data_IF_952505887962
#
_entry.id   IF_952505887962
#
_cell.length_a   1.000
_cell.length_b   1.000
_cell.length_c   1.000
_cell.angle_alpha   90.00
_cell.angle_beta   90.00
_cell.angle_gamma   90.00
#
_symmetry.space_group_name_H-M   'P 1'
#
loop_
_entity.id
_entity.type
_entity.pdbx_description
1 polymer ?
#
# COMPACT_ATOMS: atom_id res chain seq x y z
N UNK A 1 -210.90 -60.92 17.21
CA UNK A 1 -211.44 -61.22 16.26
C UNK A 1 -210.18 -61.93 15.80
N UNK A 2 -209.54 -63.23 15.73
CA UNK A 2 -209.95 -64.33 15.54
C UNK A 2 -209.58 -64.66 14.37
N UNK A 3 -208.16 -65.75 14.55
CA UNK A 3 -207.95 -66.94 13.47
C UNK A 3 -207.59 -65.93 12.30
N UNK A 4 -206.46 -66.33 11.38
CA UNK A 4 -205.51 -68.22 11.11
C UNK A 4 -204.06 -67.62 11.28
N UNK A 5 -202.99 -68.38 12.19
CA UNK A 5 -203.10 -69.37 11.93
C UNK A 5 -202.51 -70.30 10.61
N UNK A 6 -201.59 -70.25 10.30
CA UNK A 6 -200.52 -71.46 9.81
C UNK A 6 -199.63 -70.39 9.06
N UNK A 7 -198.42 -70.63 9.25
CA UNK A 7 -197.36 -70.79 8.00
C UNK A 7 -195.86 -69.92 9.27
N UNK A 8 -195.76 -70.60 10.18
CA UNK A 8 -194.13 -70.02 11.29
C UNK A 8 -193.22 -71.34 11.34
N UNK A 9 -191.94 -70.64 10.86
CA UNK A 9 -190.96 -71.61 10.81
C UNK A 9 -190.79 -72.56 9.28
N UNK A 10 -189.73 -71.86 8.41
CA UNK A 10 -189.10 -72.35 8.01
C UNK A 10 -187.71 -71.17 7.34
N UNK A 11 -187.96 -69.95 7.08
CA UNK A 11 -186.64 -69.34 6.68
C UNK A 11 -186.07 -68.33 7.26
N UNK A 12 -186.22 -68.06 8.43
CA UNK A 12 -185.91 -67.56 9.75
C UNK A 12 -184.19 -67.96 9.76
N UNK A 13 -183.58 -69.43 9.12
CA UNK A 13 -182.44 -69.91 9.15
C UNK A 13 -181.69 -69.39 8.43
N UNK A 14 -182.30 -69.29 7.14
CA UNK A 14 -181.66 -68.97 5.43
C UNK A 14 -180.88 -67.71 5.74
N UNK A 15 -181.15 -66.48 6.50
CA UNK A 15 -180.37 -65.07 6.73
C UNK A 15 -179.71 -65.31 7.48
N UNK A 16 -179.42 -66.45 8.32
CA UNK A 16 -178.13 -66.07 9.46
C UNK A 16 -177.11 -67.18 9.11
N UNK A 17 -177.26 -68.17 7.88
CA UNK A 17 -175.86 -68.64 7.47
C UNK A 17 -175.49 -68.00 6.44
N UNK A 18 -175.83 -66.62 5.81
CA UNK A 18 -175.79 -65.88 4.53
C UNK A 18 -174.57 -64.71 5.59
N UNK A 19 -175.13 -64.41 6.91
CA UNK A 19 -174.29 -63.28 7.55
C UNK A 19 -173.20 -64.24 8.23
N UNK A 20 -172.94 -65.34 8.45
CA UNK A 20 -171.51 -65.89 8.63
C UNK A 20 -170.74 -65.96 7.81
N UNK A 21 -170.99 -66.14 6.33
CA UNK A 21 -170.56 -66.80 5.15
C UNK A 21 -169.37 -64.97 5.26
N UNK A 22 -170.05 -64.42 5.00
CA UNK A 22 -169.43 -62.96 5.02
C UNK A 22 -168.42 -62.42 6.05
N UNK A 23 -168.03 -62.91 7.22
CA UNK A 23 -167.22 -62.38 8.17
C UNK A 23 -166.27 -63.43 7.67
N UNK A 24 -166.43 -64.83 7.86
CA UNK A 24 -165.21 -65.65 7.37
C UNK A 24 -164.23 -65.17 6.13
N UNK A 25 -164.95 -64.83 4.93
CA UNK A 25 -164.77 -64.20 4.00
C UNK A 25 -163.51 -62.69 4.61
N UNK A 26 -163.87 -61.92 5.04
CA UNK A 26 -163.02 -60.74 5.54
C UNK A 26 -161.75 -60.91 6.72
N UNK A 27 -161.92 -62.62 7.43
CA UNK A 27 -160.96 -63.02 8.09
C UNK A 27 -159.64 -63.10 6.90
N UNK A 28 -160.05 -64.35 6.31
CA UNK A 28 -159.28 -64.52 5.14
C UNK A 28 -158.29 -63.39 4.74
N UNK A 29 -159.11 -62.89 4.23
CA UNK A 29 -158.51 -61.70 3.43
C UNK A 29 -157.30 -60.84 4.77
N UNK A 30 -157.69 -60.63 5.61
CA UNK A 30 -157.00 -60.10 6.83
C UNK A 30 -155.88 -60.96 7.07
N UNK A 31 -155.56 -62.30 7.40
CA UNK A 31 -154.60 -62.96 7.44
C UNK A 31 -153.78 -63.05 6.18
N UNK A 32 -154.21 -62.95 5.07
CA UNK A 32 -153.33 -62.86 3.92
C UNK A 32 -152.01 -61.56 4.07
N UNK A 33 -153.20 -60.49 4.20
CA UNK A 33 -152.12 -59.19 4.57
C UNK A 33 -151.16 -59.09 4.95
N UNK A 34 -151.05 -60.03 6.24
CA UNK A 34 -150.15 -60.15 7.64
C UNK A 34 -149.12 -60.85 7.27
N UNK A 35 -149.13 -61.70 6.56
CA UNK A 35 -147.87 -62.28 6.10
C UNK A 35 -147.24 -61.99 4.75
N UNK A 36 -147.99 -60.97 4.02
CA UNK A 36 -147.69 -60.03 2.80
C UNK A 36 -146.57 -59.32 3.54
N UNK A 37 -146.67 -58.42 4.70
CA UNK A 37 -145.81 -57.82 5.43
C UNK A 37 -144.51 -58.15 6.29
N UNK A 38 -144.53 -59.56 6.11
CA UNK A 38 -143.23 -60.27 7.26
C UNK A 38 -142.23 -60.85 6.11
N UNK A 39 -141.96 -60.36 5.20
CA UNK A 39 -140.40 -60.79 4.48
C UNK A 39 -140.20 -59.16 3.81
N UNK A 40 -139.60 -58.61 4.42
CA UNK A 40 -138.49 -57.30 4.92
C UNK A 40 -137.38 -57.52 5.61
N UNK A 41 -136.00 -57.35 5.12
CA UNK A 41 -135.30 -56.97 6.26
C UNK A 41 -133.85 -57.64 6.48
N UNK A 42 -133.82 -58.99 5.63
CA UNK A 42 -132.52 -60.15 5.36
C UNK A 42 -131.84 -59.86 4.02
N UNK A 43 -132.14 -59.05 2.63
CA UNK A 43 -131.71 -58.66 1.89
C UNK A 43 -131.41 -57.49 1.70
N UNK A 44 -131.52 -56.19 2.32
CA UNK A 44 -131.56 -55.35 2.92
C UNK A 44 -129.90 -55.17 4.22
N UNK A 45 -130.18 -56.18 4.69
CA UNK A 45 -128.55 -56.53 5.46
C UNK A 45 -127.44 -57.06 5.22
N UNK A 46 -127.72 -57.87 4.29
CA UNK A 46 -126.73 -58.53 3.11
C UNK A 46 -126.64 -57.47 2.26
N UNK A 47 -126.75 -56.64 1.39
CA UNK A 47 -126.45 -55.51 0.73
C UNK A 47 -125.62 -54.64 2.06
N UNK A 48 -126.26 -54.37 2.70
CA UNK A 48 -125.86 -53.03 3.58
C UNK A 48 -124.33 -53.48 4.10
N UNK A 49 -124.19 -54.31 4.52
CA UNK A 49 -123.06 -55.42 5.22
C UNK A 49 -121.89 -55.51 4.07
N UNK A 50 -122.59 -55.89 2.92
CA UNK A 50 -121.13 -56.29 1.44
C UNK A 50 -120.60 -54.84 1.82
N UNK A 51 -121.61 -53.40 0.76
CA UNK A 51 -121.46 -52.05 1.08
C UNK A 51 -120.40 -51.53 1.92
N UNK A 52 -120.86 -51.66 3.34
CA UNK A 52 -119.91 -51.35 4.40
C UNK A 52 -118.29 -51.88 4.27
N UNK A 53 -118.82 -53.32 4.20
CA UNK A 53 -117.43 -54.04 3.85
C UNK A 53 -116.64 -53.68 2.62
N UNK A 54 -117.32 -53.09 1.59
CA UNK A 54 -116.09 -52.69 0.58
C UNK A 54 -116.19 -51.08 1.01
N UNK A 55 -116.93 -50.20 1.24
CA UNK A 55 -115.96 -49.33 1.70
C UNK A 55 -114.83 -49.51 3.20
N UNK A 56 -115.06 -50.37 4.11
CA UNK A 56 -113.98 -50.54 5.27
C UNK A 56 -112.47 -50.79 4.10
N UNK A 57 -112.53 -52.15 3.05
CA UNK A 57 -112.06 -52.10 2.09
C UNK A 57 -111.02 -51.36 1.33
N UNK A 58 -111.94 -50.04 0.82
CA UNK A 58 -111.48 -48.97 -0.02
C UNK A 58 -111.46 -47.77 1.32
N UNK A 59 -111.45 -47.57 2.37
CA UNK A 59 -110.58 -46.68 3.57
C UNK A 59 -109.38 -48.08 3.93
N UNK A 60 -109.39 -49.09 3.86
CA UNK A 60 -107.92 -50.00 4.89
C UNK A 60 -107.00 -49.81 3.50
N UNK A 61 -107.36 -49.84 2.42
CA UNK A 61 -106.47 -49.72 0.49
C UNK A 61 -106.31 -47.98 0.85
N UNK A 62 -107.18 -47.11 1.04
CA UNK A 62 -106.64 -45.79 1.08
C UNK A 62 -105.99 -45.67 2.23
N UNK A 63 -105.48 -45.84 3.26
CA UNK A 63 -104.38 -46.13 4.00
C UNK A 63 -103.70 -46.92 3.92
N UNK A 64 -103.27 -47.62 3.48
CA UNK A 64 -102.59 -48.34 3.07
C UNK A 64 -101.53 -47.50 1.41
N UNK A 65 -102.35 -46.77 0.79
CA UNK A 65 -101.82 -46.34 -0.39
C UNK A 65 -101.31 -44.42 0.05
N UNK A 66 -101.70 -44.30 1.14
CA UNK A 66 -101.61 -43.29 1.56
C UNK A 66 -100.17 -43.35 2.84
N UNK A 67 -100.11 -44.46 3.28
CA UNK A 67 -98.86 -45.11 4.11
C UNK A 67 -97.57 -45.37 3.30
N UNK A 68 -98.31 -46.02 2.04
CA UNK A 68 -96.62 -46.34 1.39
C UNK A 68 -96.69 -44.68 0.55
N UNK A 69 -97.36 -43.95 -0.04
CA UNK A 69 -96.64 -43.02 -0.34
C UNK A 69 -96.04 -41.68 0.44
N UNK A 70 -96.43 -41.62 1.64
CA UNK A 70 -95.76 -40.96 3.40
C UNK A 70 -94.18 -41.87 2.77
N UNK A 71 -94.24 -43.31 3.07
CA UNK A 71 -92.68 -43.76 2.76
C UNK A 71 -91.70 -43.59 1.87
N UNK A 72 -92.50 -43.58 0.59
CA UNK A 72 -91.94 -43.10 -0.42
C UNK A 72 -90.94 -41.48 -0.56
N UNK A 73 -92.05 -40.43 -0.06
CA UNK A 73 -91.94 -39.40 0.03
C UNK A 73 -91.15 -39.69 1.55
N UNK A 74 -90.43 -40.44 2.42
CA UNK A 74 -89.76 -39.93 3.44
C UNK A 74 -88.21 -40.70 3.07
N UNK A 75 -88.35 -41.67 1.71
CA UNK A 75 -87.58 -42.64 1.47
C UNK A 75 -86.41 -41.32 0.96
N UNK A 76 -87.46 -40.65 -0.25
CA UNK A 76 -87.24 -39.58 -0.94
C UNK A 76 -86.15 -38.18 -0.23
N UNK A 77 -86.55 -37.59 1.12
CA UNK A 77 -86.19 -36.72 1.51
C UNK A 77 -85.21 -36.96 2.08
N UNK A 78 -85.38 -38.69 2.85
CA UNK A 78 -84.04 -38.94 3.41
C UNK A 78 -82.59 -39.04 2.97
N UNK A 79 -83.20 -39.73 1.28
CA UNK A 79 -81.74 -39.22 0.27
C UNK A 79 -81.07 -38.24 0.12
N UNK A 80 -82.50 -37.10 -0.24
CA UNK A 80 -82.00 -35.63 -0.58
C UNK A 80 -80.98 -35.09 1.15
N UNK A 81 -81.84 -35.40 1.86
CA UNK A 81 -80.62 -35.08 2.95
C UNK A 81 -79.33 -35.98 2.98
N UNK A 82 -78.86 -37.12 2.85
CA UNK A 82 -77.87 -37.64 3.00
C UNK A 82 -77.09 -36.94 2.01
N UNK A 83 -77.51 -36.72 0.55
CA UNK A 83 -76.77 -36.18 -0.79
C UNK A 83 -76.05 -34.74 -0.38
N UNK A 84 -77.19 -33.88 0.39
CA UNK A 84 -76.65 -32.17 0.83
C UNK A 84 -76.13 -32.29 1.94
N UNK A 85 -75.87 -33.55 2.96
CA UNK A 85 -74.83 -33.41 3.68
C UNK A 85 -73.86 -34.10 3.06
N UNK A 86 -73.40 -34.73 2.35
CA UNK A 86 -72.38 -35.06 1.48
C UNK A 86 -71.46 -34.11 0.77
N UNK A 87 -72.54 -33.42 0.08
CA UNK A 87 -71.96 -32.50 -0.81
C UNK A 87 -71.41 -31.08 0.31
N UNK A 88 -72.16 -31.09 1.14
CA UNK A 88 -71.29 -29.96 2.76
C UNK A 88 -70.16 -30.25 2.72
N UNK A 89 -70.33 -32.09 3.46
CA UNK A 89 -68.70 -32.25 3.76
C UNK A 89 -67.86 -31.60 2.69
N UNK A 90 -68.07 -32.67 1.64
CA UNK A 90 -67.07 -32.12 0.52
C UNK A 90 -66.59 -30.87 0.48
N UNK A 91 -67.50 -29.43 0.03
CA UNK A 91 -67.46 -28.60 0.39
C UNK A 91 -66.77 -28.14 1.54
N UNK A 92 -66.40 -28.70 2.90
CA UNK A 92 -65.83 -28.15 4.03
C UNK A 92 -64.33 -28.52 4.06
N UNK A 93 -64.31 -29.76 3.13
CA UNK A 93 -63.60 -30.33 2.80
C UNK A 93 -62.49 -30.00 1.87
N UNK A 94 -62.86 -29.16 0.62
CA UNK A 94 -62.44 -28.71 -0.12
C UNK A 94 -61.86 -27.48 0.62
N UNK A 95 -62.41 -26.54 0.97
CA UNK A 95 -62.32 -25.15 1.77
C UNK A 95 -61.28 -25.17 2.35
N UNK A 96 -61.26 -26.27 3.65
CA UNK A 96 -59.82 -26.63 4.12
C UNK A 96 -58.79 -27.21 3.50
N UNK A 97 -59.07 -27.99 2.48
CA UNK A 97 -57.71 -28.09 1.62
C UNK A 97 -57.12 -26.68 0.88
N UNK A 98 -57.93 -25.90 0.64
CA UNK A 98 -57.23 -24.80 0.04
C UNK A 98 -56.94 -23.74 0.76
N UNK A 99 -57.56 -24.00 2.21
CA UNK A 99 -56.76 -22.74 2.90
C UNK A 99 -55.38 -23.44 3.72
N UNK A 100 -55.14 -24.88 3.89
CA UNK A 100 -53.61 -25.81 4.14
C UNK A 100 -52.92 -25.08 2.57
N UNK A 101 -53.33 -25.21 1.39
CA UNK A 101 -52.55 -24.72 0.41
C UNK A 101 -52.00 -23.55 0.34
N UNK A 102 -53.17 -22.47 0.86
CA UNK A 102 -53.03 -21.21 0.50
C UNK A 102 -51.35 -20.92 1.99
N UNK A 103 -51.84 -21.60 2.84
CA UNK A 103 -51.04 -21.75 4.60
C UNK A 103 -49.27 -22.34 3.92
N UNK A 104 -49.58 -23.57 3.30
CA UNK A 104 -48.13 -23.65 2.50
C UNK A 104 -47.28 -22.90 1.48
N UNK A 105 -48.37 -22.21 0.07
CA UNK A 105 -48.18 -21.46 -0.32
C UNK A 105 -47.18 -20.14 0.15
N UNK A 106 -47.87 -19.98 1.45
CA UNK A 106 -47.51 -18.37 2.12
C UNK A 106 -46.07 -18.79 2.78
N UNK A 107 -45.52 -19.97 3.42
CA UNK A 107 -44.99 -20.52 4.37
C UNK A 107 -43.71 -20.62 2.99
N UNK A 108 -43.92 -21.19 1.53
CA UNK A 108 -42.66 -21.41 1.26
C UNK A 108 -42.19 -19.75 0.54
N UNK A 109 -43.39 -18.84 -0.04
CA UNK A 109 -42.87 -17.65 -0.40
C UNK A 109 -41.81 -17.42 0.82
N UNK A 110 -42.03 -17.24 2.08
CA UNK A 110 -40.82 -16.90 2.99
C UNK A 110 -39.69 -17.28 3.33
N UNK A 111 -39.65 -19.01 2.64
CA UNK A 111 -38.70 -19.67 2.57
C UNK A 111 -38.10 -19.14 1.36
N UNK A 112 -38.59 -19.11 -0.04
CA UNK A 112 -37.64 -18.58 -0.92
C UNK A 112 -36.89 -16.85 -0.88
N UNK A 113 -37.87 -15.86 0.14
CA UNK A 113 -37.34 -15.01 0.73
C UNK A 113 -36.26 -15.17 1.61
N UNK A 114 -36.32 -16.23 2.37
CA UNK A 114 -34.82 -16.12 3.29
C UNK A 114 -33.50 -16.39 2.61
N UNK A 115 -33.80 -17.70 1.39
CA UNK A 115 -33.23 -17.78 1.20
C UNK A 115 -32.42 -16.96 0.07
N UNK A 116 -33.00 -16.06 -0.86
CA UNK A 116 -32.33 -15.12 -1.51
C UNK A 116 -31.45 -13.87 -0.17
N UNK A 117 -32.16 -13.65 0.80
CA UNK A 117 -31.11 -12.43 1.50
C UNK A 117 -29.99 -13.48 1.80
N UNK A 118 -29.82 -14.92 2.10
CA UNK A 118 -29.09 -15.70 2.66
C UNK A 118 -28.02 -15.57 1.42
N UNK A 119 -28.11 -15.83 0.03
CA UNK A 119 -27.37 -15.82 -1.10
C UNK A 119 -26.91 -14.48 -1.30
N UNK A 120 -27.41 -12.90 -1.34
CA UNK A 120 -27.12 -12.03 -0.78
C UNK A 120 -25.76 -11.58 -0.30
N UNK A 121 -26.75 -12.60 1.18
CA UNK A 121 -25.32 -12.37 2.34
C UNK A 121 -24.17 -12.53 2.02
N UNK A 122 -24.29 -13.96 1.40
CA UNK A 122 -23.09 -14.59 0.89
C UNK A 122 -22.47 -13.79 -0.04
N UNK A 123 -23.01 -13.51 -1.36
CA UNK A 123 -22.44 -12.64 -1.96
C UNK A 123 -21.34 -11.54 -1.51
N UNK A 124 -22.20 -10.46 -0.30
CA UNK A 124 -21.13 -9.59 0.17
C UNK A 124 -20.32 -10.67 1.27
N UNK A 125 -20.04 -10.70 1.26
CA UNK A 125 -19.07 -11.92 2.26
C UNK A 125 -17.98 -12.19 1.62
N UNK A 126 -18.62 -12.96 0.39
CA UNK A 126 -17.68 -12.75 -0.86
C UNK A 126 -16.49 -11.64 -1.53
N UNK A 127 -17.23 -10.67 -1.51
CA UNK A 127 -16.99 -9.61 -1.95
C UNK A 127 -16.04 -8.54 -1.37
N UNK A 128 -16.34 -8.87 0.33
CA UNK A 128 -15.90 -8.15 1.23
C UNK A 128 -14.15 -9.18 1.79
N UNK A 129 -14.23 -10.46 1.36
CA UNK A 129 -12.90 -11.32 1.47
C UNK A 129 -12.38 -10.78 0.57
N UNK A 130 -12.54 -10.76 -0.98
CA UNK A 130 -11.92 -10.47 -1.80
C UNK A 130 -11.39 -9.17 -1.69
N UNK A 131 -12.23 -8.25 -1.67
CA UNK A 131 -11.82 -6.26 -1.26
C UNK A 131 -10.06 -6.35 0.07
N UNK A 132 -10.43 -7.73 1.00
CA UNK A 132 -9.39 -7.72 2.15
C UNK A 132 -8.10 -8.36 1.35
N UNK A 133 -8.49 -9.28 0.60
CA UNK A 133 -7.40 -9.94 0.06
C UNK A 133 -6.55 -8.96 -1.14
N UNK A 134 -7.30 -7.61 -1.68
CA UNK A 134 -6.93 -7.00 -2.55
C UNK A 134 -6.18 -5.93 -1.81
N UNK A 135 -6.76 -5.34 -0.46
CA UNK A 135 -5.85 -4.35 0.08
C UNK A 135 -5.17 -4.91 1.14
N UNK A 136 -4.63 -6.31 1.05
CA UNK A 136 -3.69 -7.17 2.14
C UNK A 136 -2.16 -7.15 0.83
N UNK A 137 -2.33 -6.93 -0.34
CA UNK A 137 -1.70 -7.16 -1.44
C UNK A 137 -1.10 -6.01 -1.77
N UNK A 138 -1.77 -4.99 -2.20
CA UNK A 138 -1.66 -3.06 -2.24
C UNK A 138 -0.77 -3.03 -0.73
N UNK A 139 -1.24 -3.50 0.34
CA UNK A 139 -0.31 -2.93 1.44
C UNK A 139 1.57 -3.93 1.54
N UNK A 140 1.26 -4.77 0.98
CA UNK A 140 2.72 -5.99 0.99
C UNK A 140 3.23 -4.88 -0.50
N UNK A 141 2.74 -4.69 -0.95
CA UNK A 141 3.52 -3.75 -2.44
C UNK A 141 3.70 -2.65 -1.62
N UNK A 142 3.05 -1.91 -0.98
CA UNK A 142 3.72 -0.54 -0.25
C UNK A 142 4.49 -0.73 0.69
N UNK A 143 4.81 -1.72 1.63
CA UNK A 143 6.02 -2.47 2.54
C UNK A 143 7.31 -2.84 1.70
N UNK A 144 7.16 -3.34 0.16
CA UNK A 144 8.31 -4.15 -0.63
C UNK A 144 8.63 -2.50 -1.36
N UNK A 145 7.60 -1.59 -1.52
CA UNK A 145 8.49 -0.10 -2.09
C UNK A 145 9.61 0.47 -0.91
N UNK A 146 8.70 0.31 -0.02
CA UNK A 146 9.47 1.43 1.33
C UNK A 146 10.04 0.56 2.30
N UNK A 147 10.97 -0.61 1.48
CA UNK A 147 11.90 -1.68 2.34
C UNK A 147 13.04 -1.18 0.66
N UNK A 148 12.37 -0.81 -0.56
CA UNK A 148 13.58 -0.52 -1.54
C UNK A 148 13.74 0.66 -1.51
N UNK A 149 13.22 1.46 -0.99
CA UNK A 149 13.57 2.63 -1.30
C UNK A 149 14.45 3.17 0.18
N UNK A 150 14.05 3.01 1.08
CA UNK A 150 14.86 2.62 2.83
C UNK A 150 16.46 1.92 2.23
N UNK A 151 16.41 1.29 1.56
CA UNK A 151 17.54 0.26 0.82
C UNK A 151 18.53 1.12 0.03
N UNK A 152 17.81 1.86 -1.19
CA UNK A 152 18.62 2.72 -2.04
C UNK A 152 18.95 4.12 -1.02
N UNK A 153 18.15 4.82 0.04
CA UNK A 153 18.75 5.80 0.29
C UNK A 153 19.54 5.77 1.73
N UNK A 154 19.86 3.98 1.87
CA UNK A 154 21.36 3.69 2.76
C UNK A 154 22.16 3.51 1.80
N UNK A 155 22.12 3.37 0.87
CA UNK A 155 22.76 2.84 0.08
C UNK A 155 23.92 4.38 -0.95
N UNK A 156 22.92 5.19 -0.40
CA UNK A 156 23.24 6.71 -0.88
C UNK A 156 23.89 7.29 -0.07
N UNK A 157 23.38 7.07 1.07
CA UNK A 157 24.34 7.96 2.78
C UNK A 157 25.96 6.71 2.51
N UNK A 158 26.08 5.95 2.42
CA UNK A 158 27.55 4.90 2.53
C UNK A 158 28.25 5.40 1.36
N UNK A 159 27.62 5.91 -0.14
CA UNK A 159 28.03 6.27 -0.86
C UNK A 159 29.00 7.35 -0.28
N UNK A 160 27.77 8.63 -0.08
CA UNK A 160 28.49 9.96 0.36
C UNK A 160 29.32 9.97 1.79
N UNK A 161 29.00 8.68 2.47
CA UNK A 161 29.86 8.67 3.84
C UNK A 161 31.36 8.54 3.16
N UNK A 162 31.78 7.76 2.45
CA UNK A 162 33.03 7.10 1.42
C UNK A 162 33.54 8.23 0.64
N UNK A 163 32.66 9.22 0.15
CA UNK A 163 33.22 10.07 -0.93
C UNK A 163 33.87 11.36 -0.02
N UNK A 164 32.71 11.89 1.42
CA UNK A 164 33.38 12.57 2.27
C UNK A 164 34.60 12.25 3.02
N UNK A 165 34.60 10.67 3.15
CA UNK A 165 35.75 10.67 3.87
C UNK A 165 37.36 10.94 2.81
N UNK A 166 37.11 10.28 1.53
CA UNK A 166 37.95 10.30 0.60
C UNK A 166 38.78 11.86 0.37
N UNK A 167 37.30 12.53 0.46
CA UNK A 167 37.53 13.97 0.34
C UNK A 167 38.55 14.87 1.50
N UNK A 168 38.11 14.51 3.01
CA UNK A 168 38.97 14.91 4.12
C UNK A 168 40.71 14.04 3.68
N UNK A 169 40.64 13.12 3.44
CA UNK A 169 42.07 12.16 2.90
C UNK A 169 42.63 13.39 2.00
N UNK A 170 41.92 13.93 0.90
CA UNK A 170 42.61 14.56 0.50
C UNK A 170 43.09 16.18 0.90
N UNK A 171 41.94 16.35 1.55
CA UNK A 171 42.37 18.05 1.97
C UNK A 171 43.73 17.81 2.93
N UNK A 172 43.68 16.49 3.62
CA UNK A 172 44.68 16.48 4.67
C UNK A 172 46.38 16.53 3.93
N UNK A 173 45.92 15.74 2.63
CA UNK A 173 47.35 15.37 1.94
C UNK A 173 47.61 16.60 1.62
N UNK A 174 46.75 17.63 0.79
CA UNK A 174 47.10 18.66 0.12
C UNK A 174 47.75 19.89 1.02
N UNK A 175 47.13 20.16 2.79
CA UNK A 175 47.44 20.78 4.05
C UNK A 175 48.70 20.56 3.65
N UNK A 176 49.20 18.69 4.14
CA UNK A 176 50.72 18.71 4.49
C UNK A 176 51.21 19.14 2.92
N UNK A 177 51.19 18.94 2.26
CA UNK A 177 51.82 19.31 1.02
C UNK A 177 52.21 20.57 0.90
N UNK A 178 50.66 21.67 1.23
CA UNK A 178 51.49 23.24 0.81
C UNK A 178 52.57 23.23 1.93
N UNK A 179 52.13 22.87 3.56
CA UNK A 179 53.00 23.05 4.79
C UNK A 179 54.39 22.58 4.27
N UNK A 180 54.51 22.01 3.45
CA UNK A 180 56.29 21.12 2.90
C UNK A 180 56.63 22.35 2.47
N UNK A 181 55.81 22.67 1.30
CA UNK A 181 56.15 23.85 0.33
C UNK A 181 56.28 25.18 1.12
N UNK A 182 55.53 25.80 2.20
CA UNK A 182 55.92 27.05 2.70
C UNK A 182 57.16 26.69 3.58
N UNK A 183 57.19 25.37 3.79
CA UNK A 183 59.10 25.60 4.89
C UNK A 183 60.01 25.29 3.69
N UNK A 184 59.72 24.88 2.51
CA UNK A 184 60.77 25.01 1.45
C UNK A 184 61.12 26.63 0.83
N UNK A 185 59.71 27.47 0.92
CA UNK A 185 59.95 28.83 0.11
C UNK A 185 60.62 29.57 1.35
N UNK A 186 60.51 29.34 2.60
CA UNK A 186 61.14 30.18 3.79
C UNK A 186 62.39 29.62 3.95
N UNK A 187 62.59 28.62 3.88
CA UNK A 187 64.47 28.27 3.70
C UNK A 187 65.20 28.42 2.43
N UNK A 188 64.46 28.75 1.01
CA UNK A 188 64.69 29.50 -0.06
C UNK A 188 65.06 30.79 0.10
N UNK A 189 64.02 31.59 1.36
CA UNK A 189 64.00 33.09 1.44
C UNK A 189 65.22 33.55 2.47
N UNK A 190 65.24 32.88 3.52
CA UNK A 190 66.51 32.98 4.23
C UNK A 190 68.37 32.12 3.61
N UNK A 191 67.30 31.51 2.81
CA UNK A 191 69.19 31.31 2.05
C UNK A 191 69.63 32.46 0.80
N UNK A 192 68.55 33.23 0.22
CA UNK A 192 68.47 34.24 -0.47
C UNK A 192 68.62 35.66 0.39
N UNK A 193 68.55 35.55 1.34
CA UNK A 193 68.70 36.90 2.66
C UNK A 193 70.24 36.54 2.88
N UNK A 194 70.62 35.26 2.76
CA UNK A 194 72.17 35.48 3.28
C UNK A 194 73.03 35.67 2.03
N UNK A 195 72.51 35.25 0.89
CA UNK A 195 73.27 35.92 -0.49
C UNK A 195 73.34 37.05 -0.79
N UNK A 196 72.08 37.85 -0.14
CA UNK A 196 71.90 38.88 -0.43
C UNK A 196 72.72 39.61 0.40
N UNK A 197 72.80 39.77 1.51
CA UNK A 197 74.09 40.23 2.95
C UNK A 197 75.09 39.87 2.46
N UNK A 198 75.65 38.40 1.54
CA UNK A 198 77.13 38.30 1.33
C UNK A 198 77.92 39.40 0.20
N UNK A 199 76.57 39.52 -0.77
CA UNK A 199 76.45 40.43 -1.82
C UNK A 199 77.17 41.85 -1.53
N UNK A 200 76.10 42.32 -0.32
CA UNK A 200 76.47 43.62 0.04
C UNK A 200 77.43 44.31 0.74
N UNK A 201 78.02 43.19 1.47
CA UNK A 201 79.36 42.70 2.20
C UNK A 201 80.72 42.19 1.03
N UNK A 202 80.69 41.83 0.18
CA UNK A 202 81.45 42.00 -1.06
C UNK A 202 81.45 43.78 -1.86
N UNK A 203 80.48 44.30 -1.92
CA UNK A 203 80.46 45.94 -2.53
C UNK A 203 81.28 46.95 -1.72
N UNK A 204 80.68 46.30 -0.20
CA UNK A 204 81.52 47.19 0.71
C UNK A 204 83.01 47.13 0.20
N UNK A 205 83.36 45.32 0.76
CA UNK A 205 84.58 45.09 0.16
C UNK A 205 85.45 45.80 -0.91
N UNK A 206 84.85 45.38 -2.17
CA UNK A 206 85.10 46.39 -3.26
C UNK A 206 85.26 47.50 -3.40
N UNK A 207 84.04 48.52 -2.64
CA UNK A 207 84.51 50.04 -2.85
C UNK A 207 85.59 50.50 -1.71
N UNK A 208 86.20 49.85 -1.18
CA UNK A 208 87.13 50.09 0.35
C UNK A 208 88.28 49.81 -0.91
N UNK A 209 88.51 48.35 -1.20
CA UNK A 209 89.54 48.06 -2.03
C UNK A 209 90.39 49.46 -3.57
N UNK A 210 88.98 49.56 -4.22
CA UNK A 210 89.36 51.01 -5.05
C UNK A 210 89.26 51.93 -4.32
N UNK A 211 89.11 52.06 -2.97
CA UNK A 211 89.67 53.67 -2.43
C UNK A 211 91.09 53.48 -2.10
N UNK A 212 91.60 52.06 -1.77
CA UNK A 212 92.66 51.99 -1.49
C UNK A 212 93.63 52.23 -2.68
N UNK A 213 93.13 51.34 -3.64
CA UNK A 213 93.70 51.39 -4.85
C UNK A 213 93.86 52.63 -5.63
N UNK A 214 93.22 53.83 -5.34
CA UNK A 214 93.26 54.90 -5.19
C UNK A 214 94.19 56.24 -4.77
N UNK A 215 94.59 55.66 -3.26
CA UNK A 215 95.71 56.07 -2.50
C UNK A 215 96.75 55.85 -2.97
N UNK A 216 96.99 54.35 -3.31
CA UNK A 216 98.22 53.68 -3.37
C UNK A 216 98.42 54.56 -4.82
N UNK A 217 97.65 54.64 -6.12
CA UNK A 217 97.69 55.26 -7.35
C UNK A 217 98.16 56.83 -6.72
N UNK A 218 97.83 57.49 -6.25
CA UNK A 218 98.01 59.03 -5.80
C UNK A 218 99.40 59.09 -5.11
N UNK A 219 99.69 57.72 -4.09
CA UNK A 219 101.07 57.86 -3.76
C UNK A 219 102.17 57.73 -4.98
N UNK A 220 101.77 56.66 -5.47
CA UNK A 220 102.61 56.58 -6.75
C UNK A 220 103.18 57.55 -7.42
N UNK A 221 101.68 58.55 -8.24
CA UNK A 221 101.70 59.67 -8.74
C UNK A 221 102.84 60.64 -8.04
N UNK A 222 102.82 60.76 -7.01
CA UNK A 222 103.58 61.66 -5.77
C UNK A 222 104.72 61.33 -5.71
N UNK A 223 105.01 60.04 -5.95
CA UNK A 223 106.19 59.36 -5.87
C UNK A 223 106.90 59.44 -7.40
N UNK A 224 106.26 59.60 -8.34
CA UNK A 224 107.29 59.44 -10.07
C UNK A 224 107.24 61.08 -10.21
N UNK A 225 106.31 62.13 -9.74
CA UNK A 225 106.41 63.13 -9.61
C UNK A 225 107.57 64.13 -8.92
N UNK A 226 107.87 63.43 -7.73
CA UNK A 226 109.16 63.59 -6.43
C UNK A 226 110.09 63.39 -7.45
N UNK A 227 110.21 61.71 -8.09
CA UNK A 227 111.28 61.20 -9.12
C UNK A 227 111.51 62.64 -9.97
N UNK A 228 110.90 62.80 -10.99
CA UNK A 228 110.92 63.92 -12.10
C UNK A 228 111.45 65.15 -11.29
N UNK A 229 111.02 65.52 -10.08
CA UNK A 229 111.02 67.48 -10.14
C UNK A 229 112.50 67.00 -9.46
N UNK A 230 113.08 66.45 -8.39
CA UNK A 230 114.61 65.63 -8.07
C UNK A 230 114.96 65.08 -9.63
N UNK A 231 114.89 64.55 -10.22
CA UNK A 231 115.57 64.51 -11.82
C UNK A 231 115.94 66.01 -12.12
N UNK A 232 115.09 66.66 -12.37
CA UNK A 232 114.70 68.44 -12.62
C UNK A 232 115.55 69.01 -12.17
N UNK A 233 115.73 69.24 -10.78
CA UNK A 233 116.67 69.41 -9.62
C UNK A 233 118.25 69.09 -10.49
N UNK A 234 118.09 67.63 -10.35
CA UNK A 234 119.86 67.51 -10.45
C UNK A 234 119.94 67.86 -11.98
N UNK A 235 119.01 67.55 -12.82
CA UNK A 235 119.78 68.03 -14.35
C UNK A 235 119.89 69.79 -14.15
N UNK A 236 119.24 70.87 -13.18
CA UNK A 236 119.75 71.93 -12.70
C UNK A 236 121.32 72.12 -12.51
N UNK A 237 121.94 70.92 -11.77
CA UNK A 237 122.50 70.80 -10.88
C UNK A 237 124.08 69.93 -11.83
N UNK A 238 123.14 69.77 -12.89
CA UNK A 238 124.23 68.74 -13.51
C UNK A 238 125.28 69.71 -14.04
N UNK A 239 125.32 71.11 -13.87
CA UNK A 239 126.44 71.98 -14.55
C UNK A 239 127.50 72.13 -13.01
N UNK A 240 127.00 71.41 -12.43
CA UNK A 240 127.76 71.25 -11.07
C UNK A 240 128.49 69.89 -10.58
N UNK A 241 128.32 69.02 -11.24
CA UNK A 241 128.43 67.47 -10.98
C UNK A 241 129.99 66.89 -12.36
N UNK A 242 130.83 67.30 -12.21
CA UNK A 242 131.79 66.34 -12.63
C UNK A 242 131.84 65.01 -12.45
N UNK A 243 131.62 64.32 -13.17
CA UNK A 243 132.46 62.84 -12.17
C UNK A 243 133.68 63.19 -11.98
N UNK A 244 134.28 62.91 -10.90
CA UNK A 244 135.46 62.57 -10.95
C UNK A 244 136.37 61.63 -11.51
N UNK A 245 136.88 61.48 -12.71
CA UNK A 245 137.83 60.76 -12.73
C UNK A 245 138.99 60.49 -12.17
N UNK A 246 139.44 58.97 -11.48
CA UNK A 246 140.47 58.75 -10.90
C UNK A 246 141.76 59.55 -11.41
N UNK A 247 142.29 60.15 -11.12
CA UNK A 247 143.50 60.89 -10.96
C UNK A 247 144.58 59.70 -11.82
N UNK A 248 145.22 59.78 -12.63
CA UNK A 248 146.24 59.27 -13.09
C UNK A 248 147.56 58.93 -12.48
N UNK A 249 147.76 58.04 -11.39
CA UNK A 249 148.81 57.90 -10.77
C UNK A 249 149.71 57.09 -11.87
N UNK A 250 151.18 57.41 -12.13
CA UNK A 250 151.62 57.08 -12.58
C UNK A 250 152.82 55.57 -11.46
N UNK A 251 153.51 54.76 -12.59
CA UNK A 251 154.08 53.53 -12.01
C UNK A 251 154.60 53.81 -11.05
N UNK A 252 153.92 53.56 -10.14
CA UNK A 252 154.75 53.13 -8.28
C UNK A 252 155.00 51.76 -8.27
N UNK A 253 156.60 51.79 -8.01
CA UNK A 253 157.67 50.50 -7.92
C UNK A 253 156.49 49.98 -6.48
N UNK A 254 156.22 48.99 -6.54
CA UNK A 254 155.32 48.32 -5.47
C UNK A 254 156.78 47.14 -4.93
N UNK A 255 156.65 47.40 -3.79
CA UNK A 255 157.35 46.17 -2.73
C UNK A 255 156.07 45.14 -2.19
N UNK A 256 157.21 44.45 -1.15
CA UNK A 256 156.25 43.37 -0.66
C UNK A 256 156.02 44.29 0.33
N UNK A 257 155.94 45.14 0.90
CA UNK A 257 155.25 46.03 1.90
C UNK A 257 154.64 47.15 1.45
N UNK A 258 154.16 47.71 0.64
CA UNK A 258 153.39 48.72 -0.05
C UNK A 258 154.18 50.01 -1.13
N UNK A 259 153.93 50.78 -1.51
CA UNK A 259 154.46 51.39 -2.46
C UNK A 259 155.46 52.42 -1.81
N UNK A 260 156.93 51.59 -2.52
CA UNK A 260 158.34 52.50 -2.51
C UNK A 260 158.45 53.51 -2.29
N UNK A 261 159.14 54.00 -1.22
CA UNK A 261 159.25 55.48 -0.55
C UNK A 261 160.64 56.05 -1.71
N UNK A 262 161.01 55.32 -2.39
CA UNK A 262 162.08 56.00 -3.67
C UNK A 262 161.73 55.96 -4.90
N UNK A 263 162.01 56.52 -5.71
CA UNK A 263 161.66 56.06 -7.14
C UNK A 263 163.08 55.18 -7.68
N UNK A 264 162.50 54.81 -8.96
CA UNK A 264 163.42 53.84 -9.98
C UNK A 264 165.40 54.60 -9.93
N UNK A 265 165.00 55.97 -10.46
CA UNK A 265 166.17 56.20 -10.21
C UNK A 265 166.79 57.04 -9.36
N UNK A 266 166.37 56.81 -8.12
CA UNK A 266 167.42 56.88 -6.86
C UNK A 266 167.44 55.89 -6.40
N UNK A 267 166.97 54.59 -6.75
CA UNK A 267 167.65 53.22 -6.33
C UNK A 267 168.61 53.03 -7.29
N UNK A 268 169.04 53.65 -8.64
CA UNK A 268 170.31 53.56 -9.56
C UNK A 268 171.01 53.99 -8.81
N UNK A 269 171.23 55.35 -8.01
CA UNK A 269 172.14 56.39 -7.80
C UNK A 269 172.90 55.34 -6.73
N UNK A 270 171.66 54.67 -5.71
CA UNK A 270 172.06 54.20 -4.46
C UNK A 270 172.90 52.85 -4.89
N UNK A 271 172.70 52.45 -5.82
CA UNK A 271 173.19 51.04 -6.24
C UNK A 271 175.13 51.58 -6.70
N UNK A 272 174.99 52.78 -7.81
CA UNK A 272 176.18 53.28 -8.17
C UNK A 272 177.19 54.13 -7.08
N UNK A 273 176.54 54.58 -6.12
CA UNK A 273 177.38 54.91 -4.47
C UNK A 273 177.99 53.65 -4.37
N UNK A 274 177.21 52.57 -3.71
CA UNK A 274 177.68 51.29 -3.04
C UNK A 274 178.29 50.79 -4.09
N UNK A 275 178.17 50.56 -5.12
CA UNK A 275 179.43 49.84 -6.20
C UNK A 275 180.96 50.70 -6.29
N UNK A 276 180.64 52.06 -6.02
CA UNK A 276 182.54 53.26 -6.11
C UNK A 276 182.15 52.87 -4.26
N UNK A 277 181.84 52.78 -3.41
CA UNK A 277 182.42 52.00 -2.29
C UNK A 277 182.64 50.97 -2.32
N UNK A 278 182.55 50.01 -2.65
CA UNK A 278 182.95 48.61 -2.79
C UNK A 278 184.04 48.55 -3.72
N UNK A 279 184.17 49.16 -4.81
CA UNK A 279 185.44 49.30 -5.55
C UNK A 279 186.34 49.99 -4.69
N UNK A 280 186.30 50.99 -3.81
CA UNK A 280 187.54 51.32 -2.95
C UNK A 280 187.93 50.53 -1.38
N UNK A 281 187.19 49.85 -1.34
CA UNK A 281 187.17 48.78 -0.47
C UNK A 281 188.17 47.78 -1.00
N UNK A 282 189.11 47.29 -2.00
CA UNK A 282 189.25 46.62 -2.18
C UNK A 282 190.78 46.87 -3.34
N UNK A 283 191.35 47.69 -2.94
CA UNK A 283 192.40 48.31 -3.05
C UNK A 283 193.34 48.42 -1.97
#
# INVERSE_FOLDING_TARGET
MRSQEKDVKEDNAAVAIIAVAQLNKLNHYASQWRSSKKKPQIKTNCSFNNAMKIQSELEDAAEQAAFEETKRLQTQVQLQDRFRQELEREKNIREQMEAKVAQKSSELQQNLQRVQELEEMYMRLEEALEDERQARQEEESVRKLQTRLLEEECSKREDLERLHLKQKQTIEMTEAEKQELENQRAMKERALEAAMKQLDELEQERKQALEQYGEVTKKLEMATNKTKNWKAKVAQHEGLLRLIEPGSKGPQLITNWGPASFTEAELTLREKSWQKQKNSAMQ
#
